data_IF_124404084464
#
_entry.id   IF_124404084464
#
_cell.length_a   1.000
_cell.length_b   1.000
_cell.length_c   1.000
_cell.angle_alpha   90.00
_cell.angle_beta   90.00
_cell.angle_gamma   90.00
#
_symmetry.space_group_name_H-M   'P 1'
#
loop_
_entity.id
_entity.type
_entity.pdbx_description
1 polymer ?
#
# COMPACT_ATOMS: atom_id res chain seq x y z
N UNK A 1 13.08 -10.49 -38.93
CA UNK A 1 12.80 -9.79 -38.12
C UNK A 1 14.71 -8.57 -38.51
N UNK A 2 14.96 -7.47 -37.97
CA UNK A 2 15.91 -6.98 -37.71
C UNK A 2 15.82 -6.24 -36.26
N UNK A 3 17.34 -6.81 -35.72
CA UNK A 3 17.66 -6.61 -34.18
C UNK A 3 17.87 -5.07 -34.23
N UNK A 4 17.31 -3.86 -33.38
CA UNK A 4 17.94 -3.01 -33.14
C UNK A 4 17.79 -2.43 -31.82
N UNK A 5 18.68 -2.52 -30.71
CA UNK A 5 19.24 -1.69 -30.00
C UNK A 5 19.78 -0.25 -29.73
N UNK A 6 18.97 1.02 -29.52
CA UNK A 6 19.61 1.97 -29.82
C UNK A 6 20.40 2.59 -28.40
N UNK A 7 20.97 3.56 -27.87
CA UNK A 7 21.04 4.47 -27.09
C UNK A 7 19.91 5.27 -26.89
N UNK A 8 19.42 5.25 -25.94
CA UNK A 8 17.79 6.41 -26.46
C UNK A 8 18.41 8.31 -25.51
N UNK A 9 19.69 8.54 -25.16
CA UNK A 9 20.20 9.42 -24.82
C UNK A 9 21.55 9.56 -24.41
N UNK A 10 22.35 10.86 -24.16
CA UNK A 10 23.50 10.57 -24.41
C UNK A 10 24.14 9.89 -22.99
N UNK A 11 22.81 10.39 -21.91
CA UNK A 11 23.07 9.78 -20.35
C UNK A 11 22.43 8.65 -20.37
N UNK A 12 21.89 7.87 -21.35
CA UNK A 12 21.07 6.45 -20.53
C UNK A 12 21.51 5.78 -19.71
N UNK A 13 22.94 5.66 -19.48
CA UNK A 13 23.77 5.04 -18.44
C UNK A 13 23.72 5.50 -17.22
N UNK A 14 23.08 6.83 -17.14
CA UNK A 14 23.52 7.34 -15.43
C UNK A 14 22.57 6.77 -14.84
N UNK A 15 22.85 6.59 -13.41
CA UNK A 15 22.28 5.78 -12.02
C UNK A 15 20.46 6.74 -12.09
N UNK A 16 19.69 6.18 -12.12
CA UNK A 16 18.51 7.06 -11.89
C UNK A 16 18.45 6.95 -10.17
N UNK A 17 17.96 8.17 -9.94
CA UNK A 17 17.61 8.96 -8.80
C UNK A 17 16.27 8.28 -8.61
N UNK A 18 16.37 7.76 -6.85
CA UNK A 18 15.03 6.85 -6.59
C UNK A 18 14.76 7.83 -5.47
N UNK A 19 13.16 7.41 -5.62
CA UNK A 19 12.91 8.05 -4.38
C UNK A 19 13.19 7.00 -2.89
N UNK A 20 12.88 7.51 -1.44
CA UNK A 20 13.04 6.92 -0.47
C UNK A 20 12.04 5.66 0.08
N UNK A 21 11.27 6.13 -0.42
CA UNK A 21 9.87 5.05 0.13
C UNK A 21 9.61 4.39 -1.41
N UNK A 22 9.77 3.05 -0.82
CA UNK A 22 9.96 1.91 -2.01
C UNK A 22 8.62 1.54 -1.56
N UNK A 23 7.56 1.40 -2.50
CA UNK A 23 6.58 0.68 -1.99
C UNK A 23 6.53 -0.75 -2.38
N UNK A 24 5.93 -1.47 -1.26
CA UNK A 24 5.31 -2.51 -1.32
C UNK A 24 4.47 -3.21 -0.98
N UNK A 25 3.74 -4.57 -1.29
CA UNK A 25 2.22 -5.45 -1.18
C UNK A 25 2.64 -6.93 -0.67
N UNK A 26 1.88 -7.96 -0.04
CA UNK A 26 2.35 -9.22 0.31
C UNK A 26 1.60 -9.69 -1.09
N UNK A 27 2.16 -10.50 -1.60
CA UNK A 27 1.53 -11.20 -3.04
C UNK A 27 0.54 -11.59 -2.59
N UNK A 28 0.10 -11.90 -1.51
CA UNK A 28 -1.20 -12.67 -0.45
C UNK A 28 -2.40 -11.70 -0.84
N UNK A 29 -1.86 -10.43 -0.74
CA UNK A 29 -3.02 -9.48 -0.42
C UNK A 29 -3.24 -8.91 -1.71
N UNK A 30 -3.10 -9.10 -2.99
CA UNK A 30 -2.83 -9.03 -4.36
C UNK A 30 -4.27 -9.91 -4.88
N UNK A 31 -5.47 -9.37 -4.82
CA UNK A 31 -6.54 -9.52 -5.67
C UNK A 31 -6.81 -9.59 -7.02
N UNK A 32 -6.17 -8.74 -7.88
CA UNK A 32 -6.34 -9.01 -9.53
C UNK A 32 -4.75 -8.41 -9.76
N UNK A 33 -4.23 -9.22 -10.51
CA UNK A 33 -3.10 -8.80 -11.22
C UNK A 33 -3.14 -7.56 -12.57
N UNK A 34 -2.40 -7.12 -12.87
CA UNK A 34 -2.70 -6.56 -14.29
C UNK A 34 -2.46 -6.93 -15.34
N UNK A 35 -3.19 -6.89 -16.47
CA UNK A 35 -2.19 -7.61 -17.81
C UNK A 35 -0.93 -7.05 -17.86
N UNK A 36 -0.40 -8.32 -18.94
CA UNK A 36 0.93 -8.07 -19.31
C UNK A 36 0.78 -7.19 -20.52
N UNK A 37 1.33 -6.27 -21.10
CA UNK A 37 1.94 -5.73 -22.56
C UNK A 37 1.97 -6.98 -23.58
N UNK A 38 2.28 -6.91 -24.04
CA UNK A 38 2.27 -7.52 -25.74
C UNK A 38 3.50 -7.85 -25.82
N UNK A 39 4.59 -7.17 -25.44
CA UNK A 39 5.88 -7.05 -25.35
C UNK A 39 6.91 -7.69 -23.90
N UNK A 40 5.79 -8.25 -23.12
CA UNK A 40 6.02 -9.06 -22.19
C UNK A 40 6.82 -7.91 -21.23
N UNK A 41 6.66 -6.61 -20.99
CA UNK A 41 7.64 -5.96 -20.39
C UNK A 41 7.04 -5.10 -19.40
N UNK A 42 6.00 -5.14 -19.39
CA UNK A 42 4.74 -3.46 -18.61
C UNK A 42 3.40 -4.36 -18.29
N UNK A 43 2.97 -3.88 -16.99
CA UNK A 43 1.83 -4.27 -16.29
C UNK A 43 0.98 -3.03 -17.10
N UNK A 44 0.15 -3.72 -18.11
CA UNK A 44 -0.75 -2.69 -18.43
C UNK A 44 -2.57 -2.82 -17.30
N UNK A 45 -3.23 -1.77 -16.46
CA UNK A 45 -4.53 -1.63 -16.02
C UNK A 45 -4.32 -1.75 -14.42
N UNK A 46 -4.89 -1.33 -13.67
CA UNK A 46 -4.78 -1.33 -12.41
C UNK A 46 -4.39 -2.46 -11.09
N UNK A 47 -3.62 -1.85 -10.52
CA UNK A 47 -3.44 -3.21 -8.83
C UNK A 47 -4.92 -2.85 -7.99
N UNK A 48 -5.47 -3.87 -7.96
CA UNK A 48 -6.86 -4.16 -6.83
C UNK A 48 -6.19 -5.60 -6.27
N UNK A 49 -6.10 -4.78 -4.00
CA UNK A 49 -6.08 -5.68 -3.69
C UNK A 49 -7.71 -6.22 -2.75
N UNK A 50 -7.35 -7.44 -1.94
CA UNK A 50 -8.05 -7.55 -1.24
C UNK A 50 -8.53 -6.26 -0.24
N UNK A 51 -9.30 -6.16 -0.01
CA UNK A 51 -10.52 -5.65 0.83
C UNK A 51 -9.48 -5.81 2.40
N UNK A 52 -9.06 -4.47 2.85
CA UNK A 52 -8.46 -4.52 4.88
C UNK A 52 -7.13 -4.74 4.13
N UNK A 53 -6.31 -4.72 3.22
CA UNK A 53 -5.02 -4.86 2.44
C UNK A 53 -4.89 -3.66 1.59
N UNK A 54 -3.68 -3.51 1.48
CA UNK A 54 -2.69 -2.55 0.69
C UNK A 54 -0.58 -2.53 0.64
N UNK A 55 -0.88 -1.63 0.06
CA UNK A 55 0.54 -1.33 -0.53
C UNK A 55 1.35 -0.65 0.85
N UNK A 56 2.36 -1.22 1.80
CA UNK A 56 3.39 -0.75 2.66
C UNK A 56 4.37 0.33 1.88
N UNK A 57 4.83 0.90 2.50
CA UNK A 57 6.17 1.97 2.74
C UNK A 57 7.35 1.52 3.54
N UNK A 58 8.45 0.92 2.56
CA UNK A 58 9.42 1.22 3.29
C UNK A 58 10.32 1.84 3.20
N UNK A 59 10.55 2.82 3.99
CA UNK A 59 12.32 3.91 3.82
C UNK A 59 13.49 2.92 3.41
N UNK A 60 13.86 3.14 2.74
CA UNK A 60 15.50 2.94 2.42
C UNK A 60 16.23 4.26 2.11
N UNK A 61 17.48 4.34 2.47
CA UNK A 61 18.29 5.68 2.18
C UNK A 61 18.62 5.10 0.39
N UNK A 62 18.23 6.56 -0.35
CA UNK A 62 18.28 6.42 -1.67
C UNK A 62 19.72 6.24 -2.25
N UNK A 63 21.03 6.19 -1.62
CA UNK A 63 22.41 6.19 -2.15
C UNK A 63 22.66 4.63 -2.32
N UNK A 64 21.42 3.88 -0.94
CA UNK A 64 21.81 2.23 -1.02
C UNK A 64 20.97 1.40 -1.24
N UNK A 65 19.99 1.90 -2.54
CA UNK A 65 18.83 1.42 -2.94
C UNK A 65 20.14 1.22 -4.69
N UNK A 66 20.05 -0.33 -4.49
CA UNK A 66 20.39 -1.32 -5.48
C UNK A 66 19.40 -2.14 -6.31
N UNK A 67 19.15 -2.21 -7.48
CA UNK A 67 18.42 -3.29 -8.23
C UNK A 67 19.28 -3.89 -8.56
N UNK A 68 19.39 -5.44 -9.01
CA UNK A 68 20.34 -6.40 -9.93
C UNK A 68 19.05 -7.59 -10.34
N UNK A 69 19.29 -7.59 -11.43
CA UNK A 69 18.99 -8.91 -12.06
C UNK A 69 19.89 -9.70 -12.52
N UNK A 70 20.58 -11.43 -11.92
CA UNK A 70 21.23 -12.02 -12.73
C UNK A 70 20.60 -13.08 -12.75
N UNK A 71 21.09 -13.28 -14.23
CA UNK A 71 21.25 -14.58 -15.37
C UNK A 71 21.48 -15.24 -14.77
N UNK A 72 21.10 -16.47 -15.02
CA UNK A 72 21.49 -18.11 -14.65
C UNK A 72 20.58 -18.70 -15.17
N UNK A 73 20.49 -20.29 -14.66
CA UNK A 73 20.43 -21.60 -15.65
C UNK A 73 20.99 -22.17 -16.42
N UNK A 74 20.82 -23.08 -17.26
CA UNK A 74 21.68 -23.60 -18.65
C UNK A 74 21.23 -23.30 -19.87
N UNK A 75 22.13 -23.63 -21.05
CA UNK A 75 22.20 -23.16 -22.28
C UNK A 75 20.46 -23.46 -22.69
N UNK A 76 20.10 -24.59 -22.26
CA UNK A 76 18.54 -24.64 -22.77
C UNK A 76 17.17 -24.02 -22.07
N UNK A 77 17.76 -23.39 -21.28
CA UNK A 77 16.58 -22.62 -19.78
C UNK A 77 17.46 -21.67 -19.24
N UNK A 78 17.57 -20.71 -19.66
CA UNK A 78 18.57 -19.27 -19.41
C UNK A 78 16.96 -19.05 -18.42
N UNK A 79 17.27 -17.96 -17.25
CA UNK A 79 16.08 -17.59 -16.67
C UNK A 79 17.09 -16.05 -15.91
N UNK A 80 16.33 -15.42 -15.50
CA UNK A 80 16.80 -14.01 -14.55
C UNK A 80 16.35 -14.51 -12.68
N UNK A 81 17.10 -13.57 -12.13
CA UNK A 81 16.76 -14.09 -10.38
C UNK A 81 16.98 -12.06 -10.20
N UNK A 82 16.10 -12.11 -9.97
CA UNK A 82 15.73 -10.18 -9.57
C UNK A 82 15.92 -10.14 -7.84
N UNK A 83 16.95 -8.97 -7.42
CA UNK A 83 16.85 -8.89 -6.11
C UNK A 83 16.97 -7.25 -5.96
N UNK A 84 16.59 -7.19 -4.80
CA UNK A 84 16.30 -5.56 -4.60
C UNK A 84 16.86 -5.08 -3.17
N UNK A 85 18.14 -4.43 -2.94
CA UNK A 85 18.82 -4.53 -1.66
C UNK A 85 18.78 -2.58 -1.10
N UNK A 86 18.50 -2.35 0.50
CA UNK A 86 18.59 -1.31 1.17
C UNK A 86 18.58 -1.04 1.60
N UNK A 87 19.44 -0.13 2.14
CA UNK A 87 19.49 0.27 4.14
C UNK A 87 18.40 1.20 4.70
N UNK A 88 17.86 0.17 5.56
CA UNK A 88 16.83 1.67 6.79
C UNK A 88 17.72 2.07 7.78
N UNK A 89 18.01 3.36 8.17
CA UNK A 89 18.64 4.05 8.73
C UNK A 89 17.83 3.28 10.42
N UNK A 90 19.06 2.86 11.34
CA UNK A 90 18.44 2.07 12.54
C UNK A 90 18.44 0.89 12.99
N UNK A 91 18.33 0.63 13.77
CA UNK A 91 17.92 -0.66 14.13
C UNK A 91 16.14 -1.05 15.82
N UNK A 92 15.55 0.28 15.03
CA UNK A 92 14.50 0.66 16.10
C UNK A 92 13.40 -0.80 16.67
N UNK A 93 12.59 -0.81 17.30
CA UNK A 93 11.84 -1.35 17.83
C UNK A 93 10.68 -1.74 16.50
N UNK A 94 10.33 -0.69 15.94
CA UNK A 94 9.72 -1.00 14.49
C UNK A 94 9.94 -1.31 13.43
N UNK A 95 11.62 -1.40 13.46
CA UNK A 95 12.42 -2.05 12.33
C UNK A 95 12.45 -3.96 12.53
N UNK A 96 12.21 -3.98 13.73
CA UNK A 96 12.31 -4.97 14.68
C UNK A 96 11.53 -5.99 14.53
N UNK A 97 10.20 -5.19 14.48
CA UNK A 97 8.99 -5.23 14.50
C UNK A 97 8.39 -5.88 13.00
N UNK A 98 8.45 -5.19 11.79
CA UNK A 98 8.41 -5.45 11.00
C UNK A 98 9.31 -6.67 10.65
N UNK A 99 10.43 -6.71 10.86
CA UNK A 99 11.77 -7.58 10.50
C UNK A 99 10.42 -9.41 10.92
N UNK A 100 10.32 -8.87 12.02
CA UNK A 100 10.02 -10.26 12.63
C UNK A 100 8.83 -10.99 12.31
N UNK A 101 7.97 -10.12 11.64
CA UNK A 101 6.31 -10.12 11.14
C UNK A 101 6.32 -10.60 9.57
N UNK A 102 7.29 -9.76 8.79
CA UNK A 102 7.15 -10.34 7.23
C UNK A 102 8.62 -10.81 6.99
N UNK A 103 9.75 -11.65 7.10
CA UNK A 103 11.01 -12.07 6.68
C UNK A 103 10.57 -13.57 6.11
N UNK A 104 9.16 -14.24 6.65
CA UNK A 104 8.96 -15.22 5.63
C UNK A 104 8.46 -15.13 4.24
N UNK A 105 7.57 -13.77 4.47
CA UNK A 105 6.47 -13.14 3.53
C UNK A 105 7.15 -12.67 2.01
N UNK A 106 6.27 -13.52 1.16
CA UNK A 106 6.40 -12.79 -0.23
C UNK A 106 6.37 -11.44 -0.49
N UNK A 107 6.65 -10.90 -1.39
CA UNK A 107 6.62 -9.25 -1.59
C UNK A 107 6.49 -9.01 -2.75
N UNK A 108 5.96 -8.24 -3.86
CA UNK A 108 5.90 -7.92 -4.55
C UNK A 108 6.49 -5.85 -4.44
N UNK A 109 7.70 -5.50 -4.91
CA UNK A 109 8.05 -4.02 -4.58
C UNK A 109 7.76 -3.30 -6.06
N UNK A 110 7.83 -1.97 -5.63
CA UNK A 110 7.31 -0.96 -6.61
C UNK A 110 8.80 0.01 -6.12
N UNK A 111 9.53 -0.01 -7.22
CA UNK A 111 10.88 1.01 -6.99
C UNK A 111 10.24 2.47 -8.05
N UNK A 112 10.23 3.54 -7.79
CA UNK A 112 9.60 4.73 -8.47
C UNK A 112 10.94 5.64 -8.65
N UNK A 113 11.50 5.98 -9.71
CA UNK A 113 12.30 7.60 -9.82
C UNK A 113 11.90 8.25 -9.39
N UNK A 114 12.86 9.69 -9.01
CA UNK A 114 12.51 10.76 -8.05
C UNK A 114 11.62 11.54 -9.36
N UNK A 115 10.19 11.88 -9.48
CA UNK A 115 9.79 12.82 -10.21
C UNK A 115 9.04 11.98 -11.20
N UNK A 116 9.55 10.91 -11.64
CA UNK A 116 8.29 9.79 -12.90
C UNK A 116 7.34 9.11 -11.90
N UNK A 117 6.52 8.87 -12.75
CA UNK A 117 5.24 7.69 -12.25
C UNK A 117 5.92 6.91 -12.59
N UNK A 118 6.94 6.33 -13.66
CA UNK A 118 7.41 5.00 -13.55
C UNK A 118 7.98 4.16 -12.73
N UNK A 119 7.55 3.11 -12.63
CA UNK A 119 7.83 2.17 -11.32
C UNK A 119 8.40 1.04 -12.28
N UNK A 120 9.65 0.38 -11.22
CA UNK A 120 10.25 -1.02 -11.76
C UNK A 120 9.64 -2.06 -10.56
N UNK A 121 8.55 -3.00 -11.43
CA UNK A 121 8.48 -3.82 -10.06
C UNK A 121 8.90 -5.19 -10.53
N UNK A 122 9.33 -5.64 -8.96
CA UNK A 122 10.39 -6.60 -9.27
C UNK A 122 9.24 -7.58 -8.11
N UNK A 123 9.57 -9.30 -8.36
CA UNK A 123 9.02 -10.50 -8.19
C UNK A 123 7.26 -10.11 -9.05
N UNK A 124 6.82 -11.43 -9.23
CA UNK A 124 5.71 -11.72 -9.83
C UNK A 124 5.00 -12.68 -9.06
N UNK A 125 4.10 -12.76 -9.74
CA UNK A 125 2.70 -13.87 -8.84
C UNK A 125 3.36 -15.17 -8.03
N UNK A 126 3.69 -15.66 -9.38
CA UNK A 126 4.63 -17.17 -8.48
C UNK A 126 5.93 -17.18 -8.36
N UNK A 127 6.83 -16.16 -8.56
CA UNK A 127 7.92 -16.09 -8.05
C UNK A 127 7.88 -14.25 -7.33
N UNK A 128 7.49 -14.62 -5.98
CA UNK A 128 7.70 -13.57 -5.31
C UNK A 128 9.14 -12.73 -4.30
N UNK A 129 9.27 -11.85 -3.82
CA UNK A 129 10.68 -11.80 -3.35
C UNK A 129 10.25 -11.69 -2.29
N UNK A 130 11.35 -11.99 -1.81
CA UNK A 130 11.91 -12.78 0.41
C UNK A 130 12.55 -11.86 0.61
N UNK A 131 12.49 -11.37 1.72
CA UNK A 131 13.18 -10.55 2.79
C UNK A 131 14.00 -11.15 3.55
N UNK A 132 15.24 -10.92 3.38
CA UNK A 132 16.54 -11.41 4.25
C UNK A 132 17.19 -9.97 4.55
N UNK A 133 17.02 -9.88 6.15
CA UNK A 133 17.36 -8.42 6.90
C UNK A 133 19.22 -9.01 7.22
N UNK A 134 19.65 -7.91 7.15
CA UNK A 134 20.91 -7.71 8.14
C UNK A 134 20.90 -7.07 8.62
N UNK A 135 21.48 -7.22 10.14
CA UNK A 135 21.56 -6.20 11.31
C UNK A 135 23.03 -5.56 11.28
N UNK A 136 22.96 -4.63 11.47
CA UNK A 136 24.52 -4.17 11.99
C UNK A 136 24.53 -2.92 13.09
N UNK A 137 24.94 -3.05 14.19
CA UNK A 137 24.80 -1.59 15.03
C UNK A 137 26.41 -1.72 15.73
N UNK A 138 27.12 -1.11 14.93
CA UNK A 138 28.57 -1.02 16.00
C UNK A 138 29.21 0.35 15.48
N UNK A 139 30.50 0.64 15.80
CA UNK A 139 31.00 1.80 16.05
C UNK A 139 31.18 2.80 14.50
N UNK A 140 30.93 1.97 13.49
CA UNK A 140 30.95 2.46 12.42
C UNK A 140 29.34 2.61 11.55
N UNK A 141 28.40 2.52 12.50
CA UNK A 141 26.90 2.84 12.34
C UNK A 141 26.09 1.76 12.82
N UNK A 142 24.38 2.12 12.96
CA UNK A 142 23.17 1.35 13.37
C UNK A 142 22.44 1.37 12.06
N UNK A 143 22.59 0.42 11.42
CA UNK A 143 21.67 0.27 10.07
C UNK A 143 20.89 -1.14 9.86
N UNK A 144 19.65 -1.24 9.47
CA UNK A 144 19.23 -2.33 9.21
C UNK A 144 19.51 -2.28 7.50
N UNK A 145 20.23 -3.81 6.74
CA UNK A 145 20.11 -3.61 5.56
C UNK A 145 18.91 -4.69 5.08
N UNK A 146 18.28 -3.95 4.56
CA UNK A 146 16.85 -5.18 3.66
C UNK A 146 17.45 -5.59 2.22
N UNK A 147 17.17 -7.10 2.14
CA UNK A 147 17.61 -7.91 0.82
C UNK A 147 16.29 -8.33 0.60
N UNK A 148 15.65 -8.01 -0.80
CA UNK A 148 14.58 -8.79 -0.99
C UNK A 148 14.92 -9.55 -2.54
N UNK A 149 14.79 -10.82 -2.37
CA UNK A 149 15.58 -11.75 -3.47
C UNK A 149 14.54 -12.70 -3.97
N UNK A 150 14.01 -13.03 -5.11
CA UNK A 150 13.38 -14.01 -5.55
C UNK A 150 13.83 -15.30 -5.27
N UNK A 151 13.29 -16.62 -5.20
CA UNK A 151 14.10 -17.74 -4.44
C UNK A 151 14.87 -18.56 -5.49
N UNK A 152 13.65 -18.48 -7.45
CA UNK A 152 14.11 -19.24 -7.85
C UNK A 152 14.14 -18.42 -9.06
N UNK A 153 14.90 -18.94 -10.66
CA UNK A 153 14.94 -18.62 -11.47
C UNK A 153 13.79 -18.38 -12.56
N UNK A 154 13.77 -17.37 -13.08
CA UNK A 154 12.11 -17.28 -13.75
C UNK A 154 12.73 -16.47 -15.63
N UNK A 155 12.03 -17.05 -16.12
CA UNK A 155 11.93 -15.32 -17.36
C UNK A 155 11.65 -14.56 -17.29
N UNK A 156 10.75 -13.97 -16.22
CA UNK A 156 10.02 -12.64 -16.01
C UNK A 156 11.33 -11.50 -15.36
N UNK A 157 12.06 -10.91 -16.60
CA UNK A 157 12.92 -9.57 -16.28
C UNK A 157 11.98 -8.80 -14.97
N UNK A 158 12.75 -7.64 -14.45
CA UNK A 158 12.06 -6.45 -13.95
C UNK A 158 11.25 -5.83 -14.54
N UNK A 159 9.73 -5.86 -14.18
CA UNK A 159 8.64 -5.18 -15.36
C UNK A 159 8.42 -3.75 -14.77
N UNK A 160 7.56 -3.09 -15.80
CA UNK A 160 7.41 -2.06 -15.70
C UNK A 160 6.11 -1.49 -15.27
N UNK A 161 5.92 -0.21 -14.79
CA UNK A 161 4.33 0.11 -14.62
C UNK A 161 4.42 1.35 -14.48
N UNK A 162 3.30 2.12 -15.13
CA UNK A 162 3.53 3.07 -15.76
C UNK A 162 1.60 3.92 -15.15
N UNK A 163 1.55 4.09 -13.94
CA UNK A 163 0.70 4.19 -13.36
C UNK A 163 0.46 5.17 -11.96
N UNK A 164 -1.02 5.21 -11.27
CA UNK A 164 -0.78 5.87 -9.63
C UNK A 164 -1.10 4.50 -8.96
N UNK A 165 -0.02 4.01 -8.07
CA UNK A 165 -0.51 2.97 -7.12
C UNK A 165 -1.68 3.46 -5.85
N UNK A 166 -2.17 2.59 -6.05
CA UNK A 166 -2.89 2.79 -4.64
C UNK A 166 -2.10 3.23 -3.19
N UNK A 167 -3.08 4.40 -2.72
CA UNK A 167 -2.47 4.79 -1.54
C UNK A 167 -2.80 3.35 -0.37
N UNK A 168 -2.25 3.04 0.55
CA UNK A 168 -2.56 1.99 1.74
C UNK A 168 -4.16 2.09 2.38
N UNK A 169 -4.76 1.67 2.77
CA UNK A 169 -6.16 1.32 3.80
C UNK A 169 -6.67 2.23 3.63
N UNK A 170 -7.52 2.36 2.19
CA UNK A 170 -8.66 3.24 1.93
C UNK A 170 -9.90 2.22 1.63
N UNK A 171 -10.61 1.45 2.24
CA UNK A 171 -11.78 0.75 1.78
C UNK A 171 -12.52 1.84 1.20
N UNK A 172 -12.78 1.78 0.09
CA UNK A 172 -13.75 2.57 -0.83
C UNK A 172 -14.96 2.43 -0.63
N UNK A 173 -15.88 2.82 0.40
CA UNK A 173 -17.82 2.89 0.84
C UNK A 173 -18.22 3.45 -1.11
N UNK A 174 -18.71 2.20 -1.41
CA UNK A 174 -19.54 2.71 -2.41
C UNK A 174 -21.40 3.59 -1.75
N UNK A 175 -21.68 3.66 -0.94
CA UNK A 175 -23.00 4.49 -0.26
C UNK A 175 -22.80 5.26 1.07
N UNK A 176 -23.56 6.16 1.53
CA UNK A 176 -23.50 7.11 3.00
C UNK A 176 -23.93 5.95 4.14
N UNK A 177 -24.54 4.36 3.13
CA UNK A 177 -24.70 3.54 4.59
C UNK A 177 -23.82 2.40 4.07
N UNK A 178 -23.03 1.91 5.16
CA UNK A 178 -22.66 0.72 5.20
C UNK A 178 -21.91 0.29 6.29
N UNK A 179 -21.80 -1.15 6.09
CA UNK A 179 -20.98 -1.95 7.57
C UNK A 179 -19.80 -1.51 7.81
N UNK A 180 -19.20 -1.67 8.89
CA UNK A 180 -17.57 -1.68 8.78
C UNK A 180 -17.57 -3.32 9.47
N UNK A 181 -16.31 -3.85 8.64
CA UNK A 181 -15.87 -5.23 8.47
C UNK A 181 -14.75 -5.44 8.53
N UNK A 182 -14.03 -6.63 8.96
CA UNK A 182 -12.59 -6.36 9.75
C UNK A 182 -12.00 -6.85 8.61
N UNK A 183 -12.45 -7.78 7.14
CA UNK A 183 -11.87 -7.92 6.37
C UNK A 183 -12.05 -6.17 5.30
N UNK A 184 -12.53 -5.14 5.69
CA UNK A 184 -12.25 -3.86 4.89
C UNK A 184 -11.22 -3.28 5.46
N UNK A 185 -10.42 -3.71 7.06
CA UNK A 185 -9.80 -2.95 7.62
C UNK A 185 -10.04 -1.88 8.39
N UNK A 186 -9.12 -0.74 8.84
CA UNK A 186 -10.27 0.09 9.87
C UNK A 186 -10.12 1.53 8.75
N UNK A 187 -9.76 1.80 7.36
CA UNK A 187 -9.87 3.29 6.95
C UNK A 187 -11.29 3.23 6.01
N UNK A 188 -11.86 3.90 6.09
CA UNK A 188 -12.97 4.24 4.90
C UNK A 188 -12.68 4.84 4.45
N UNK A 189 -12.76 5.15 3.02
CA UNK A 189 -13.20 6.17 2.30
C UNK A 189 -14.55 6.14 2.04
N UNK A 190 -14.84 7.60 2.56
CA UNK A 190 -16.28 8.13 1.89
C UNK A 190 -16.63 8.24 0.16
N UNK A 191 -17.88 8.12 0.10
CA UNK A 191 -18.01 8.87 -1.36
C UNK A 191 -18.02 10.36 -1.95
N UNK A 192 -17.63 10.72 -3.00
CA UNK A 192 -17.91 12.32 -2.47
C UNK A 192 -19.81 12.05 -3.08
N UNK A 193 -20.04 13.41 -2.18
CA UNK A 193 -21.80 13.80 -2.66
C UNK A 193 -21.68 14.78 -3.52
N UNK A 194 -22.41 14.56 -4.42
CA UNK A 194 -22.69 15.33 -5.47
C UNK A 194 -24.17 16.11 -5.73
N UNK A 195 -25.48 15.62 -4.78
CA UNK A 195 -26.57 15.96 -4.45
C UNK A 195 -26.31 16.89 -3.85
N UNK A 196 -27.79 17.63 -4.37
CA UNK A 196 -28.52 19.21 -3.94
C UNK A 196 -28.19 19.38 -2.61
N UNK A 197 -28.39 18.21 -1.69
CA UNK A 197 -28.65 18.02 0.12
C UNK A 197 -27.62 17.17 0.52
N UNK A 198 -26.59 17.53 1.70
CA UNK A 198 -25.83 16.84 2.41
C UNK A 198 -26.90 15.88 3.01
N UNK A 199 -25.94 14.81 3.05
CA UNK A 199 -26.37 12.88 3.17
C UNK A 199 -26.22 12.86 4.66
N UNK A 200 -26.74 12.00 6.00
CA UNK A 200 -26.56 11.77 6.32
C UNK A 200 -25.82 10.09 6.23
N UNK A 201 -24.43 10.37 7.40
CA UNK A 201 -23.41 9.11 7.11
C UNK A 201 -24.19 7.73 8.25
N UNK A 202 -24.81 6.76 7.83
CA UNK A 202 -25.19 5.54 8.59
C UNK A 202 -24.15 4.28 8.34
N UNK A 203 -23.97 3.62 9.55
CA UNK A 203 -23.54 2.38 9.97
C UNK A 203 -24.31 1.65 10.32
N UNK A 204 -24.49 0.23 9.43
CA UNK A 204 -25.62 -0.77 9.51
C UNK A 204 -25.08 -1.23 10.56
N UNK A 205 -23.71 -1.91 10.36
CA UNK A 205 -23.55 -2.82 11.29
C UNK A 205 -22.10 -2.93 11.68
N UNK A 206 -21.64 -3.42 12.68
CA UNK A 206 -19.97 -3.75 12.69
C UNK A 206 -19.42 -4.97 13.76
N UNK A 207 -18.43 -5.16 12.85
CA UNK A 207 -18.28 -6.74 13.51
C UNK A 207 -16.40 -6.47 14.10
N UNK A 208 -16.08 -5.45 14.09
CA UNK A 208 -15.02 -4.49 14.30
C UNK A 208 -14.54 -5.05 16.21
N UNK A 209 -13.07 -5.56 16.66
CA UNK A 209 -13.35 -5.59 17.96
C UNK A 209 -13.23 -4.61 18.55
N UNK A 210 -13.79 -4.26 19.79
CA UNK A 210 -13.78 -3.34 20.90
C UNK A 210 -12.32 -2.81 21.20
N UNK A 211 -12.22 -1.40 21.08
CA UNK A 211 -11.11 -0.29 21.30
C UNK A 211 -10.30 -0.68 20.02
N UNK A 212 -11.11 -0.73 18.56
CA UNK A 212 -10.47 -0.67 17.89
C UNK A 212 -10.92 0.89 17.02
N UNK A 213 -9.68 1.28 16.66
CA UNK A 213 -9.62 2.83 15.79
C UNK A 213 -10.19 2.35 14.56
N UNK A 214 -11.28 3.52 13.91
CA UNK A 214 -11.48 3.19 12.72
C UNK A 214 -11.93 4.61 12.30
N UNK A 215 -11.24 4.89 10.83
CA UNK A 215 -10.64 6.09 10.14
C UNK A 215 -11.78 6.28 9.28
N UNK A 216 -12.53 7.13 9.08
CA UNK A 216 -13.16 7.97 7.86
C UNK A 216 -12.88 8.87 7.14
N UNK A 217 -12.15 8.92 6.20
CA UNK A 217 -11.97 9.76 4.95
C UNK A 217 -12.68 10.37 3.91
N UNK A 218 -13.00 11.75 4.47
CA UNK A 218 -14.13 12.57 3.76
C UNK A 218 -13.84 12.51 2.19
N UNK A 219 -15.02 12.11 1.25
CA UNK A 219 -15.12 12.05 -0.16
C UNK A 219 -14.97 13.68 -0.93
N UNK A 220 -15.54 14.66 -0.09
CA UNK A 220 -16.28 15.79 -0.67
C UNK A 220 -17.57 15.97 -1.07
N UNK A 221 -17.23 16.20 -2.53
CA UNK A 221 -18.83 16.92 -3.74
C UNK A 221 -18.93 18.59 -3.07
N UNK A 222 -20.41 18.60 -4.08
CA UNK A 222 -21.00 20.27 -3.74
C UNK A 222 -21.24 19.78 -2.40
N UNK A 223 -22.43 19.17 -1.64
CA UNK A 223 -22.74 19.13 -0.37
C UNK A 223 -22.33 17.53 0.61
N UNK A 224 -21.03 18.24 1.03
CA UNK A 224 -20.51 16.58 1.27
C UNK A 224 -21.21 16.03 2.64
N UNK A 225 -21.01 14.67 2.95
CA UNK A 225 -21.34 14.15 3.63
C UNK A 225 -21.53 13.95 4.94
N UNK A 226 -22.25 13.90 6.01
CA UNK A 226 -22.29 14.71 7.28
C UNK A 226 -22.25 13.72 8.35
N UNK A 227 -21.92 13.02 9.15
CA UNK A 227 -21.46 11.90 10.59
C UNK A 227 -22.29 12.75 11.37
N UNK A 228 -23.74 12.63 12.45
CA UNK A 228 -24.55 13.67 13.22
C UNK A 228 -24.08 12.41 14.23
N UNK A 229 -24.34 13.19 15.54
CA UNK A 229 -24.30 12.38 16.55
C UNK A 229 -25.79 11.66 16.57
N UNK A 230 -25.57 10.57 17.11
CA UNK A 230 -27.01 9.77 16.96
C UNK A 230 -26.67 8.42 18.17
N UNK A 231 -27.65 8.54 19.00
CA UNK A 231 -27.73 7.10 19.68
C UNK A 231 -29.06 6.08 19.45
N UNK A 232 -29.70 6.43 18.20
CA UNK A 232 -30.30 5.87 17.59
C UNK A 232 -29.51 4.67 16.20
N UNK A 233 -30.04 4.00 16.14
CA UNK A 233 -29.39 3.26 14.87
C UNK A 233 -28.50 1.64 15.79
N UNK A 234 -28.41 0.75 14.44
CA UNK A 234 -27.71 -0.55 14.70
C UNK A 234 -26.24 0.04 15.76
N UNK A 235 -25.52 0.80 15.05
CA UNK A 235 -24.08 1.42 15.32
C UNK A 235 -24.38 2.58 16.08
N UNK A 236 -24.78 3.41 16.98
CA UNK A 236 -24.35 4.79 17.37
C UNK A 236 -23.32 4.85 17.25
N UNK A 237 -23.37 6.76 17.39
CA UNK A 237 -22.35 7.62 17.06
C UNK A 237 -22.34 8.48 18.33
N UNK A 238 -21.38 8.66 18.62
CA UNK A 238 -20.79 9.50 19.73
C UNK A 238 -19.86 10.44 19.28
N UNK A 239 -20.59 11.90 19.09
CA UNK A 239 -19.27 12.64 18.61
C UNK A 239 -18.87 13.63 20.09
N UNK A 240 -18.00 14.02 19.65
CA UNK A 240 -16.90 14.92 21.04
C UNK A 240 -18.12 16.73 21.00
N UNK A 241 -18.21 16.84 21.85
CA UNK A 241 -19.24 17.92 22.16
C UNK A 241 -20.67 18.20 21.33
N UNK A 242 -21.12 16.66 20.88
CA UNK A 242 -22.06 16.55 19.98
C UNK A 242 -21.97 17.34 18.69
N UNK A 243 -20.97 17.99 18.22
CA UNK A 243 -21.25 18.25 16.69
C UNK A 243 -20.74 17.39 15.47
N UNK A 244 -21.86 17.72 14.52
CA UNK A 244 -21.43 16.88 13.55
C UNK A 244 -20.22 17.10 12.74
N UNK A 245 -19.60 16.12 11.98
CA UNK A 245 -18.60 16.20 11.46
C UNK A 245 -18.85 16.26 9.40
N UNK A 246 -18.73 16.96 8.78
CA UNK A 246 -18.92 16.99 7.42
C UNK A 246 -17.43 16.44 6.71
N UNK A 247 -18.08 15.18 5.70
CA UNK A 247 -16.55 14.71 4.98
C UNK A 247 -16.21 15.32 4.05
N UNK A 248 -15.35 17.17 4.11
CA UNK A 248 -14.91 17.37 3.43
C UNK A 248 -13.87 16.33 2.22
N UNK A 249 -13.37 16.89 1.25
CA UNK A 249 -12.61 15.99 0.60
C UNK A 249 -10.98 16.01 1.37
N UNK A 250 -10.66 14.69 1.75
CA UNK A 250 -9.30 14.27 2.24
C UNK A 250 -9.69 15.11 4.07
N UNK A 251 -10.57 15.24 4.72
CA UNK A 251 -10.85 15.53 6.14
C UNK A 251 -11.03 13.79 6.57
N UNK A 252 -10.35 13.96 8.08
CA UNK A 252 -10.18 12.60 8.65
C UNK A 252 -11.36 12.65 9.98
N UNK A 253 -11.92 11.42 10.49
CA UNK A 253 -12.39 11.56 11.43
C UNK A 253 -12.02 9.66 12.63
N UNK A 254 -11.35 10.09 13.51
CA UNK A 254 -11.06 8.92 14.21
C UNK A 254 -12.13 8.38 15.18
N UNK A 255 -12.73 7.26 14.66
CA UNK A 255 -13.71 6.72 15.82
C UNK A 255 -13.06 5.65 16.68
N UNK A 256 -13.51 5.38 17.93
CA UNK A 256 -13.16 3.96 18.79
C UNK A 256 -14.26 3.22 18.97
N UNK A 257 -14.49 2.22 18.27
CA UNK A 257 -15.25 0.61 18.63
C UNK A 257 -15.27 0.70 19.87
N UNK A 258 -16.56 0.75 21.09
CA UNK A 258 -17.15 0.21 21.97
C UNK A 258 -18.16 -0.31 22.03
N UNK A 259 -18.00 -1.76 22.47
CA UNK A 259 -18.93 -2.60 23.03
C UNK A 259 -19.49 -2.67 24.27
N UNK A 260 -20.93 -2.71 24.08
CA UNK A 260 -21.26 -2.51 25.56
C UNK A 260 -23.08 -3.32 24.95
N UNK A 261 -24.02 -2.51 25.68
CA UNK A 261 -25.25 -3.20 25.00
C UNK A 261 -25.53 -3.40 23.56
N UNK A 262 -24.60 -2.50 22.65
CA UNK A 262 -24.67 -2.16 21.57
C UNK A 262 -23.22 -1.90 21.11
N UNK A 263 -22.75 -2.06 19.69
CA UNK A 263 -21.66 -1.03 19.30
C UNK A 263 -21.41 -0.20 18.85
N UNK A 264 -21.17 0.84 19.93
CA UNK A 264 -20.99 2.51 19.75
C UNK A 264 -19.56 2.52 18.84
N UNK A 265 -19.79 3.67 18.30
CA UNK A 265 -18.67 4.64 17.59
C UNK A 265 -17.89 6.09 18.04
N UNK A 266 -16.88 6.16 19.21
CA UNK A 266 -16.95 7.29 19.84
C UNK A 266 -15.63 8.22 19.32
N UNK A 267 -15.87 9.40 18.91
CA UNK A 267 -14.86 10.36 18.74
C UNK A 267 -13.79 10.24 19.32
N UNK A 268 -12.98 9.89 18.55
CA UNK A 268 -10.81 9.58 19.29
C UNK A 268 -10.59 11.52 19.07
N UNK A 269 -10.74 11.58 17.80
CA UNK A 269 -9.99 12.86 16.72
C UNK A 269 -10.55 12.51 15.50
N UNK A 270 -9.92 14.32 15.06
CA UNK A 270 -10.97 14.61 13.80
C UNK A 270 -9.83 15.60 13.44
N UNK A 271 -9.31 15.85 12.45
CA UNK A 271 -8.53 16.71 11.58
C UNK A 271 -9.23 17.24 9.51
#
# INVERSE_FOLDING_TARGET
MKFKLEKKSSNAGLPTSKKGNVRAVLNKDIKTWPAISADGTTYEGNWEFYPGTGMGEIYMTTSTQALTSEPGGNPDGMGSKNKYVGEHPGTSREAMAFIKQYANEGFILFSGGCGSNEYRVIGSQCNPVKLSPSIKDDKDGNITTLTFEQEQLNDDYVMFYYGTLPSEDDFAVASNEFALEKINGQVYKLPANEDDAATAIAVTSSDLDAETIVTFVGGGGSEPLVLANSTAGAVPVVLKNGSAWTALAGSRINLRVVKADKTYLIEASRS
#
